data_IF_591041350253
#
_entry.id   IF_591041350253
#
_cell.length_a   1.000
_cell.length_b   1.000
_cell.length_c   1.000
_cell.angle_alpha   90.00
_cell.angle_beta   90.00
_cell.angle_gamma   90.00
#
_symmetry.space_group_name_H-M   'P 1'
#
loop_
_entity.id
_entity.type
_entity.pdbx_description
1 polymer ?
#
# COMPACT_ATOMS: atom_id res chain seq x y z
N UNK A 1 -17.18 -8.51 -23.49
CA UNK A 1 -15.63 -8.97 -23.93
C UNK A 1 -14.52 -7.58 -23.81
N UNK A 2 -14.10 -7.33 -22.67
CA UNK A 2 -13.01 -6.15 -22.46
C UNK A 2 -11.97 -6.54 -23.14
N UNK A 3 -11.71 -6.90 -24.74
CA UNK A 3 -10.56 -6.99 -25.17
C UNK A 3 -9.69 -5.97 -25.33
N UNK A 4 -8.77 -6.12 -24.54
CA UNK A 4 -7.16 -5.02 -25.73
C UNK A 4 -7.76 -3.20 -25.58
N UNK A 5 -7.80 -2.91 -24.49
CA UNK A 5 -7.36 -1.34 -24.50
C UNK A 5 -6.47 -1.21 -23.38
N UNK A 6 -5.44 -0.68 -24.76
CA UNK A 6 -4.02 -0.14 -23.89
C UNK A 6 -4.11 1.39 -23.44
N UNK A 7 -4.91 1.32 -22.62
CA UNK A 7 -4.61 2.37 -21.87
C UNK A 7 -3.73 3.10 -21.39
N UNK A 8 -2.92 4.24 -21.88
CA UNK A 8 -1.50 4.38 -20.93
C UNK A 8 -1.99 4.38 -19.23
N UNK A 9 -1.41 3.80 -18.69
CA UNK A 9 -1.55 3.72 -17.16
C UNK A 9 -1.11 5.31 -16.95
N UNK A 10 -1.73 6.41 -16.97
CA UNK A 10 -1.30 7.81 -16.30
C UNK A 10 -1.86 8.04 -14.57
N UNK A 11 -0.83 8.90 -14.21
CA UNK A 11 -0.71 8.55 -12.27
C UNK A 11 -0.90 10.41 -12.98
N UNK A 12 -2.29 10.55 -12.01
CA UNK A 12 -3.01 11.85 -11.88
C UNK A 12 -2.28 12.14 -10.48
N UNK A 13 -1.97 13.31 -10.47
CA UNK A 13 -1.19 14.32 -9.26
C UNK A 13 -2.24 15.20 -8.73
N UNK A 14 -3.36 14.51 -7.59
CA UNK A 14 -3.61 15.39 -6.45
C UNK A 14 -3.54 15.55 -5.26
N UNK A 15 -3.97 16.66 -4.88
CA UNK A 15 -3.51 16.69 -3.25
C UNK A 15 -2.27 17.90 -2.85
N UNK A 16 -2.12 17.97 -1.78
CA UNK A 16 -0.98 18.88 -1.69
C UNK A 16 0.43 17.92 -1.75
N UNK A 17 1.43 18.45 -2.49
CA UNK A 17 2.39 18.50 -3.17
C UNK A 17 3.65 17.90 -2.09
N UNK A 18 3.58 18.41 -1.12
CA UNK A 18 4.71 18.02 -0.07
C UNK A 18 4.52 16.95 0.77
N UNK A 19 2.85 16.66 1.12
CA UNK A 19 2.63 15.66 1.57
C UNK A 19 2.77 14.23 0.80
N UNK A 20 2.65 14.04 -0.59
CA UNK A 20 2.87 12.82 -1.38
C UNK A 20 4.24 12.46 -1.41
N UNK A 21 5.26 13.73 -1.46
CA UNK A 21 6.48 13.19 -1.79
C UNK A 21 7.37 13.35 0.17
N UNK A 22 6.27 13.40 1.03
CA UNK A 22 6.91 12.64 2.27
C UNK A 22 6.14 11.39 2.51
N UNK A 23 4.99 11.07 1.90
CA UNK A 23 4.44 9.73 1.87
C UNK A 23 4.95 8.66 1.04
N UNK A 24 5.69 9.37 -0.39
CA UNK A 24 6.87 8.16 -1.23
C UNK A 24 7.76 7.98 -0.15
N UNK A 25 8.54 8.76 0.61
CA UNK A 25 9.58 8.50 0.70
C UNK A 25 9.17 7.61 2.15
N UNK A 26 7.99 7.82 3.39
CA UNK A 26 7.42 6.59 3.91
C UNK A 26 7.37 5.46 3.34
N UNK A 27 6.67 5.44 2.07
CA UNK A 27 6.46 4.09 1.79
C UNK A 27 8.08 3.38 1.55
N UNK A 28 8.70 4.02 0.46
CA UNK A 28 10.13 3.75 0.65
C UNK A 28 10.84 3.14 1.62
N UNK A 29 10.99 3.86 3.01
CA UNK A 29 11.19 3.80 3.79
C UNK A 29 10.76 2.24 4.54
N UNK A 30 9.81 1.99 4.62
CA UNK A 30 9.03 0.82 4.49
C UNK A 30 9.67 -0.36 3.85
N UNK A 31 9.80 -0.01 2.91
CA UNK A 31 10.11 -1.38 1.68
C UNK A 31 11.80 -1.48 2.00
N UNK A 32 12.45 -0.86 2.50
CA UNK A 32 14.16 -0.89 2.76
C UNK A 32 14.53 -1.42 4.04
N UNK A 33 12.93 -1.12 4.98
CA UNK A 33 13.08 -1.81 6.47
C UNK A 33 12.37 -3.18 6.26
N UNK A 34 12.22 -3.93 5.32
CA UNK A 34 11.28 -4.86 5.26
C UNK A 34 11.72 -5.94 6.00
N UNK A 35 13.10 -6.40 6.27
CA UNK A 35 13.84 -7.05 7.15
C UNK A 35 13.56 -7.04 8.56
N UNK A 36 13.12 -5.70 8.88
CA UNK A 36 13.23 -5.69 10.43
C UNK A 36 11.62 -5.92 10.75
N UNK A 37 10.82 -5.66 10.13
CA UNK A 37 8.94 -5.79 10.86
C UNK A 37 8.30 -6.56 9.62
N UNK A 38 7.00 -7.36 9.64
CA UNK A 38 6.03 -7.35 8.63
C UNK A 38 5.50 -6.07 8.87
N UNK A 39 4.90 -6.34 7.10
CA UNK A 39 4.08 -5.62 6.93
C UNK A 39 3.29 -5.36 5.42
N UNK A 40 2.00 -5.19 5.77
CA UNK A 40 0.95 -5.41 4.67
C UNK A 40 0.90 -3.98 3.85
N UNK A 41 1.60 -3.34 3.16
CA UNK A 41 2.10 -2.38 2.30
C UNK A 41 3.37 -2.75 1.81
N UNK A 42 4.72 -3.27 2.42
CA UNK A 42 5.26 -3.89 1.46
C UNK A 42 4.59 -5.11 0.76
N UNK A 43 3.90 -6.34 1.53
CA UNK A 43 3.70 -7.29 1.18
C UNK A 43 2.29 -7.16 -0.24
N UNK A 44 2.27 -6.13 -0.09
CA UNK A 44 1.28 -5.51 -1.28
C UNK A 44 1.57 -4.98 -2.39
N UNK A 45 2.92 -4.33 -2.05
CA UNK A 45 4.15 -3.78 -3.01
C UNK A 45 4.52 -5.40 -4.22
N UNK A 46 5.13 -6.10 -3.17
CA UNK A 46 5.79 -7.46 -3.96
C UNK A 46 4.80 -8.08 -4.68
N UNK A 47 3.53 -8.17 -4.49
CA UNK A 47 2.19 -8.12 -5.02
C UNK A 47 1.96 -7.98 -6.25
N UNK A 48 1.57 -6.50 -6.11
CA UNK A 48 2.02 -6.23 -7.39
C UNK A 48 3.09 -6.04 -8.53
N UNK A 49 4.08 -5.84 -7.90
CA UNK A 49 5.79 -6.34 -8.70
C UNK A 49 5.76 -7.95 -9.42
N UNK A 50 4.66 -8.86 -8.62
CA UNK A 50 5.26 -10.26 -8.73
C UNK A 50 3.77 -10.52 -9.70
N UNK A 51 2.73 -9.88 -9.51
CA UNK A 51 1.56 -9.95 -10.74
C UNK A 51 1.83 -10.42 -11.83
N UNK A 52 1.26 -11.64 -12.13
CA UNK A 52 1.40 -11.98 -14.02
C UNK A 52 -0.12 -11.98 -14.08
N UNK A 53 0.04 -11.54 -15.58
CA UNK A 53 1.35 -11.67 -16.51
C UNK A 53 1.73 -10.23 -16.50
N UNK A 54 1.15 -9.62 -16.02
CA UNK A 54 1.46 -8.04 -16.55
C UNK A 54 2.09 -7.07 -15.46
N UNK A 55 3.03 -7.54 -14.60
CA UNK A 55 3.47 -6.24 -13.42
C UNK A 55 3.69 -5.59 -13.30
N UNK A 56 3.43 -4.53 -12.31
CA UNK A 56 3.46 -2.98 -12.25
C UNK A 56 4.41 -2.44 -12.25
N UNK A 57 4.83 -1.53 -13.19
CA UNK A 57 6.15 -0.39 -12.58
C UNK A 57 6.07 -0.04 -11.40
N UNK A 58 7.42 -0.01 -10.89
CA UNK A 58 8.04 0.07 -9.71
C UNK A 58 6.85 2.04 -8.96
N UNK A 59 7.21 2.65 -10.11
CA UNK A 59 6.66 3.47 -9.51
C UNK A 59 4.68 3.79 -9.63
N UNK A 60 4.36 2.91 -10.42
CA UNK A 60 2.78 2.31 -10.46
C UNK A 60 2.43 1.92 -9.10
N UNK A 61 3.40 0.78 -8.81
CA UNK A 61 3.01 0.30 -6.94
C UNK A 61 3.11 0.67 -6.33
N UNK A 62 4.52 1.75 -6.19
CA UNK A 62 4.59 2.57 -4.91
C UNK A 62 3.44 3.72 -4.58
N UNK A 63 2.75 4.39 -5.83
CA UNK A 63 1.83 5.34 -5.78
C UNK A 63 0.54 4.28 -4.93
N UNK A 64 -0.03 2.84 -5.69
CA UNK A 64 -1.01 1.70 -5.37
C UNK A 64 0.01 1.47 -3.47
N UNK A 65 0.55 1.64 -3.20
CA UNK A 65 1.26 1.53 -1.85
C UNK A 65 0.90 3.02 -0.73
N UNK A 66 1.06 4.07 -1.72
CA UNK A 66 0.79 5.22 -0.65
C UNK A 66 -0.64 5.08 -0.38
N UNK A 67 -1.59 5.14 -1.42
CA UNK A 67 -2.84 5.17 -1.14
C UNK A 67 -3.29 3.78 -0.41
N UNK A 68 -2.86 2.62 -0.02
CA UNK A 68 -3.64 1.67 0.60
C UNK A 68 -3.01 1.63 2.01
N UNK A 69 -1.73 2.96 2.37
CA UNK A 69 -1.08 3.29 3.56
C UNK A 69 -2.20 3.98 4.44
N UNK A 70 -2.66 5.18 3.01
CA UNK A 70 -3.75 6.35 3.53
C UNK A 70 -5.33 5.74 3.80
N UNK A 71 -5.76 5.11 3.32
CA UNK A 71 -6.94 4.03 3.69
C UNK A 71 -6.69 3.24 4.81
N UNK A 72 -5.63 2.59 5.18
CA UNK A 72 -5.63 1.73 6.48
C UNK A 72 -5.49 2.74 7.74
N UNK A 73 -4.21 3.73 7.27
CA UNK A 73 -4.51 4.69 8.08
C UNK A 73 -5.99 5.28 8.91
N UNK A 74 -6.67 5.85 7.90
CA UNK A 74 -8.15 6.10 7.89
C UNK A 74 -8.98 4.66 8.75
N UNK A 75 -8.66 3.89 8.10
CA UNK A 75 -9.70 2.77 8.79
C UNK A 75 -9.12 2.74 10.13
N UNK A 76 -7.96 2.86 10.42
CA UNK A 76 -7.67 2.54 11.93
C UNK A 76 -8.19 3.95 12.84
N UNK A 77 -8.29 5.38 12.76
CA UNK A 77 -8.58 5.86 12.90
C UNK A 77 -10.25 6.52 13.40
N UNK A 78 -10.68 5.78 12.05
CA UNK A 78 -12.39 5.74 12.10
C UNK A 78 -12.74 4.80 13.08
N UNK A 79 -12.22 3.62 13.39
CA UNK A 79 -12.67 2.23 14.05
C UNK A 79 -12.01 2.28 15.47
N UNK A 80 -11.26 3.15 15.55
CA UNK A 80 -10.21 3.18 16.77
C UNK A 80 -9.33 1.68 17.19
N UNK A 81 -8.87 1.18 16.21
CA UNK A 81 -8.67 -0.05 16.09
C UNK A 81 -6.67 0.12 15.75
N UNK A 82 -5.92 -0.81 16.32
CA UNK A 82 -4.56 -0.52 16.10
C UNK A 82 -4.74 -1.33 14.86
N UNK A 83 -3.27 -1.15 14.20
CA UNK A 83 -2.71 -1.71 13.42
C UNK A 83 -2.47 -3.15 13.70
N UNK A 84 -2.89 -4.38 13.37
CA UNK A 84 -2.54 -5.40 13.59
C UNK A 84 -2.16 -6.87 12.04
N UNK A 85 -0.72 -7.23 12.06
CA UNK A 85 -0.29 -7.64 11.18
C UNK A 85 -0.61 -8.89 10.63
N UNK A 86 -0.91 -9.90 11.62
CA UNK A 86 -1.87 -11.25 11.92
C UNK A 86 -3.27 -11.08 12.40
N UNK A 87 -4.13 -11.60 11.60
CA UNK A 87 -5.64 -11.62 12.15
C UNK A 87 -5.97 -12.45 13.23
N UNK A 88 -5.01 -12.94 14.01
CA UNK A 88 -5.33 -13.63 15.05
C UNK A 88 -4.69 -12.70 16.34
N UNK A 89 -3.84 -11.70 15.76
CA UNK A 89 -3.48 -10.47 17.17
C UNK A 89 -4.57 -9.66 16.82
N UNK A 90 -5.57 -9.74 16.10
CA UNK A 90 -6.94 -9.09 16.56
C UNK A 90 -8.13 -9.82 17.17
N UNK A 91 -7.69 -10.57 17.74
CA UNK A 91 -8.80 -11.54 19.12
C UNK A 91 -8.13 -11.29 20.20
N UNK A 92 -8.78 -10.12 20.60
CA UNK A 92 -8.54 -9.98 21.85
C UNK A 92 -8.96 -10.83 22.92
N UNK A 93 -8.30 -11.89 23.81
CA UNK A 93 -8.88 -12.82 24.69
C UNK A 93 -9.85 -12.18 25.27
N UNK A 94 -11.54 -12.18 25.01
CA UNK A 94 -12.69 -11.86 26.35
C UNK A 94 -12.09 -13.03 27.39
N UNK A 95 -11.54 -12.20 28.29
CA UNK A 95 -11.61 -12.29 29.90
C UNK A 95 -13.25 -12.17 30.79
#
# INVERSE_FOLDING_TARGET
QSGTYLGQDHINKRGNPIARKLLYFTVGNMIRQQHANSNHIVDYYYRLKEKRPHPKLNKVAMVACMNKTLKCLLSMIKHHEKYHYRYTDSMVPVK
#
